data_IF_707410403389
#
_entry.id   IF_707410403389
#
_cell.length_a   1.000
_cell.length_b   1.000
_cell.length_c   1.000
_cell.angle_alpha   90.00
_cell.angle_beta   90.00
_cell.angle_gamma   90.00
#
_symmetry.space_group_name_H-M   'P 1'
#
loop_
_entity.id
_entity.type
_entity.pdbx_description
1 polymer ?
#
# COMPACT_ATOMS: atom_id res chain seq x y z
N UNK A 1 1.40 16.49 -3.49
CA UNK A 1 1.43 17.94 -3.11
C UNK A 1 2.28 18.53 -1.77
N UNK A 2 2.84 19.71 -2.25
CA UNK A 2 3.88 20.56 -1.01
C UNK A 2 2.82 20.56 0.43
N UNK A 3 1.79 20.33 0.20
CA UNK A 3 0.77 20.75 1.90
C UNK A 3 0.76 19.48 2.55
N UNK A 4 1.09 18.00 1.90
CA UNK A 4 1.38 16.76 3.13
C UNK A 4 2.72 17.12 3.56
N UNK A 5 2.65 16.97 5.27
CA UNK A 5 3.85 17.35 6.15
C UNK A 5 3.99 15.91 6.12
N UNK A 6 3.61 15.03 6.57
CA UNK A 6 3.51 13.33 6.63
C UNK A 6 2.61 12.58 6.52
N UNK A 7 2.65 11.36 6.19
CA UNK A 7 2.07 10.35 5.74
C UNK A 7 2.04 8.76 6.76
N UNK A 8 0.89 8.01 7.11
CA UNK A 8 1.44 6.90 7.50
C UNK A 8 0.39 6.25 6.98
N UNK A 9 0.56 5.19 6.42
CA UNK A 9 -0.13 4.47 4.89
C UNK A 9 0.13 2.50 5.66
N UNK A 10 -1.10 2.10 6.00
CA UNK A 10 -1.38 0.92 6.72
C UNK A 10 -1.71 0.07 5.70
N UNK A 11 -1.69 -1.12 5.61
CA UNK A 11 -1.78 -1.71 4.69
C UNK A 11 -2.27 -1.45 3.70
N UNK A 12 -1.31 -0.71 2.50
CA UNK A 12 -1.72 -0.11 1.42
C UNK A 12 -2.43 -1.14 0.32
N UNK A 13 -3.98 -0.75 0.16
CA UNK A 13 -4.99 -1.48 -0.36
C UNK A 13 -4.79 -0.44 -1.64
N UNK A 14 -5.29 -1.38 -3.03
CA UNK A 14 -5.17 -1.21 -4.50
C UNK A 14 -4.18 -0.73 -4.63
N UNK A 15 -2.94 -0.81 -4.30
CA UNK A 15 -1.74 -1.20 -4.98
C UNK A 15 -1.09 -2.10 -5.24
N UNK A 16 -0.42 -2.33 -6.61
CA UNK A 16 -0.18 -3.19 -7.32
C UNK A 16 -0.97 -4.47 -7.79
N UNK A 17 -1.92 -4.15 -8.32
CA UNK A 17 -3.01 -5.13 -8.81
C UNK A 17 -2.64 -6.00 -9.36
N UNK A 18 -1.78 -6.13 -10.56
CA UNK A 18 -1.07 -7.31 -11.35
C UNK A 18 -0.88 -8.42 -10.58
N UNK A 19 0.11 -7.89 -9.35
CA UNK A 19 0.13 -8.88 -8.84
C UNK A 19 -0.62 -9.58 -7.52
N UNK A 20 -1.05 -8.27 -7.13
CA UNK A 20 -2.41 -8.91 -5.95
C UNK A 20 -3.26 -9.80 -6.70
N UNK A 21 -3.67 -9.72 -8.13
CA UNK A 21 -4.52 -11.03 -8.88
C UNK A 21 -3.47 -12.34 -8.44
N UNK A 22 -2.35 -12.25 -8.51
CA UNK A 22 -1.52 -13.90 -8.34
C UNK A 22 -1.19 -14.25 -6.84
N UNK A 23 -1.80 -13.31 -6.20
CA UNK A 23 -1.52 -13.79 -4.80
C UNK A 23 -2.48 -13.65 -3.57
N UNK A 24 -3.73 -13.24 -4.27
CA UNK A 24 -5.40 -13.12 -3.42
C UNK A 24 -6.16 -13.47 -4.20
N UNK A 25 -7.44 -14.14 -3.69
CA UNK A 25 -8.80 -14.11 -4.07
C UNK A 25 -9.69 -13.14 -3.48
N UNK A 26 -9.08 -12.39 -2.90
CA UNK A 26 -10.03 -11.49 -2.12
C UNK A 26 -10.91 -10.02 -2.99
N UNK A 27 -11.56 -9.31 -2.54
CA UNK A 27 -12.07 -8.68 -3.46
C UNK A 27 -11.72 -7.23 -3.29
N UNK A 28 -11.23 -6.71 -4.26
CA UNK A 28 -11.90 -6.52 -5.84
C UNK A 28 -10.75 -7.50 -6.39
N UNK A 29 -9.84 -8.09 -6.30
CA UNK A 29 -8.63 -8.25 -7.00
C UNK A 29 -8.82 -9.34 -8.19
N UNK A 30 -10.44 -10.50 -7.28
CA UNK A 30 -10.96 -11.84 -8.12
C UNK A 30 -12.13 -11.50 -9.12
N UNK A 31 -12.46 -9.88 -9.12
CA UNK A 31 -13.46 -9.49 -10.37
C UNK A 31 -12.13 -9.68 -11.57
N UNK A 32 -11.09 -9.14 -11.01
CA UNK A 32 -10.31 -9.06 -12.25
C UNK A 32 -9.89 -10.32 -13.01
N UNK A 33 -9.61 -11.23 -12.34
CA UNK A 33 -8.83 -12.61 -12.08
C UNK A 33 -10.36 -13.46 -13.36
N UNK A 34 -11.38 -12.86 -12.84
CA UNK A 34 -12.49 -13.47 -13.68
C UNK A 34 -12.82 -12.97 -15.09
N UNK A 35 -12.65 -11.63 -14.65
CA UNK A 35 -12.43 -10.89 -15.95
C UNK A 35 -11.72 -11.55 -17.17
N UNK A 36 -10.24 -12.16 -16.59
CA UNK A 36 -9.07 -12.47 -17.42
C UNK A 36 -8.90 -13.74 -17.45
N UNK A 37 -9.73 -14.68 -16.51
CA UNK A 37 -10.13 -16.08 -17.22
C UNK A 37 -11.12 -16.06 -17.95
N UNK A 38 -11.85 -15.29 -18.72
CA UNK A 38 -13.30 -15.32 -19.55
C UNK A 38 -12.00 -14.56 -21.03
N UNK A 39 -11.54 -13.69 -20.80
CA UNK A 39 -11.24 -12.50 -21.86
C UNK A 39 -9.31 -12.58 -21.47
N UNK A 40 -8.84 -13.91 -21.36
CA UNK A 40 -6.71 -14.06 -21.51
C UNK A 40 -6.11 -13.21 -22.42
N UNK A 41 -7.11 -12.88 -23.61
CA UNK A 41 -6.29 -11.97 -24.51
C UNK A 41 -6.27 -10.50 -24.42
N UNK A 42 -7.25 -9.88 -23.15
CA UNK A 42 -7.77 -8.60 -22.58
C UNK A 42 -6.37 -8.00 -21.84
N UNK A 43 -5.18 -9.52 -21.57
CA UNK A 43 -4.26 -8.97 -20.10
C UNK A 43 -3.31 -7.76 -20.05
N UNK A 44 -3.13 -7.47 -21.64
CA UNK A 44 -2.55 -5.81 -21.92
C UNK A 44 -2.86 -5.05 -21.74
N UNK A 45 -4.31 -5.01 -22.38
CA UNK A 45 -5.58 -3.65 -22.03
C UNK A 45 -5.93 -3.27 -20.55
N UNK A 46 -6.01 -4.76 -19.64
CA UNK A 46 -6.23 -4.38 -18.32
C UNK A 46 -5.28 -4.03 -17.33
N UNK A 47 -3.86 -4.43 -17.48
CA UNK A 47 -2.96 -3.94 -17.30
C UNK A 47 -3.06 -2.55 -17.60
N UNK A 48 -2.46 -1.98 -18.32
CA UNK A 48 -2.75 -0.55 -19.07
C UNK A 48 -3.82 0.37 -18.73
N UNK A 49 -4.72 -0.25 -18.41
CA UNK A 49 -6.08 0.22 -17.88
C UNK A 49 -5.76 0.80 -16.43
N UNK A 50 -5.68 -0.27 -15.46
CA UNK A 50 -5.56 -0.65 -14.11
C UNK A 50 -4.12 0.34 -13.83
N UNK A 51 -3.42 0.07 -14.78
CA UNK A 51 -2.13 1.58 -14.35
C UNK A 51 -2.81 3.02 -14.05
N UNK A 52 -3.52 3.44 -14.56
CA UNK A 52 -3.87 4.60 -14.32
C UNK A 52 -4.40 4.91 -12.61
N UNK A 53 -5.04 3.82 -12.22
CA UNK A 53 -5.64 3.62 -10.98
C UNK A 53 -4.78 3.29 -9.63
N UNK A 54 -4.08 2.38 -10.15
CA UNK A 54 -2.99 2.12 -9.18
C UNK A 54 -1.82 2.86 -8.22
N UNK A 55 -2.55 2.64 -7.09
CA UNK A 55 -1.34 3.20 -6.26
C UNK A 55 0.05 3.62 -6.21
N UNK A 56 0.92 2.84 -6.60
CA UNK A 56 2.11 2.02 -7.19
C UNK A 56 2.73 2.98 -8.22
N UNK A 57 1.93 3.71 -9.19
CA UNK A 57 1.79 4.35 -10.00
C UNK A 57 2.26 5.95 -9.86
N UNK A 58 2.04 6.45 -8.36
CA UNK A 58 2.33 7.83 -7.46
C UNK A 58 2.69 7.39 -6.93
N UNK A 59 3.38 5.93 -6.47
CA UNK A 59 3.91 6.07 -5.00
C UNK A 59 5.39 7.21 -4.82
N UNK A 60 6.16 7.36 -6.30
CA UNK A 60 6.99 8.08 -6.73
C UNK A 60 7.20 9.52 -6.07
N UNK A 61 5.41 10.05 -6.29
CA UNK A 61 5.34 11.35 -5.75
C UNK A 61 5.26 11.35 -4.37
N UNK A 62 5.33 10.82 -3.41
CA UNK A 62 5.23 10.46 -2.00
C UNK A 62 6.86 11.24 -1.64
N UNK A 63 7.01 12.40 -1.41
CA UNK A 63 8.08 12.98 -0.81
C UNK A 63 8.67 13.21 0.67
N UNK A 64 7.30 13.85 0.91
CA UNK A 64 7.25 13.71 2.80
C UNK A 64 7.77 12.85 3.49
N UNK A 65 7.76 12.60 4.88
CA UNK A 65 8.21 11.93 6.18
C UNK A 65 7.03 10.59 6.04
N UNK A 66 7.45 9.79 5.25
CA UNK A 66 6.45 8.23 5.77
C UNK A 66 6.85 7.02 6.31
N UNK A 67 5.79 6.39 6.75
CA UNK A 67 5.78 5.52 7.38
C UNK A 67 4.50 4.43 6.72
N UNK A 68 5.19 2.82 6.85
CA UNK A 68 4.33 1.80 6.27
C UNK A 68 4.32 0.95 6.64
N UNK A 69 3.00 -0.09 7.27
CA UNK A 69 2.95 -0.99 7.99
C UNK A 69 2.38 -2.08 7.15
N UNK A 70 2.48 -3.50 7.70
CA UNK A 70 1.96 -4.25 7.31
C UNK A 70 1.50 -5.42 8.02
N UNK A 71 0.99 -6.55 8.08
CA UNK A 71 0.91 -7.68 8.60
C UNK A 71 1.28 -8.47 7.70
N UNK A 72 1.89 -10.00 7.95
CA UNK A 72 2.62 -10.94 7.47
C UNK A 72 1.51 -12.06 7.26
N UNK A 73 0.42 -12.24 7.44
CA UNK A 73 -0.89 -12.76 7.26
C UNK A 73 -2.01 -12.39 6.79
N UNK A 74 -1.53 -11.46 5.83
CA UNK A 74 -3.13 -10.35 5.18
C UNK A 74 -2.93 -11.17 4.15
N UNK A 75 -4.29 -12.11 3.78
CA UNK A 75 -4.96 -12.49 2.99
C UNK A 75 -5.51 -12.06 1.73
N UNK A 76 -5.83 -10.62 2.51
CA UNK A 76 -6.64 -9.17 1.91
C UNK A 76 -5.82 -8.43 0.31
N UNK A 77 -5.13 -7.83 1.44
CA UNK A 77 -4.00 -7.06 1.12
C UNK A 77 -2.47 -8.17 1.18
N UNK A 78 -2.43 -8.38 -0.24
CA UNK A 78 -0.54 -9.40 0.37
C UNK A 78 -0.15 -8.11 0.56
N UNK A 79 1.15 -8.53 1.67
CA UNK A 79 2.69 -7.68 2.30
C UNK A 79 3.04 -7.77 1.01
N UNK A 80 3.36 -8.37 0.05
CA UNK A 80 4.41 -7.93 -1.06
C UNK A 80 4.03 -6.91 -1.86
N UNK A 81 2.64 -6.13 -2.13
CA UNK A 81 2.36 -5.27 -2.60
C UNK A 81 2.63 -3.81 -1.85
N UNK A 82 2.31 -4.39 -0.67
CA UNK A 82 3.29 -3.10 0.36
C UNK A 82 4.43 -2.71 0.62
N UNK A 83 5.47 -3.80 0.37
CA UNK A 83 6.79 -3.65 -0.02
C UNK A 83 7.05 -3.45 -1.33
N UNK A 84 6.07 -3.36 -2.09
CA UNK A 84 6.52 -2.61 -3.57
C UNK A 84 6.05 -1.73 -3.63
N UNK A 85 5.27 -0.62 -2.69
CA UNK A 85 4.83 0.39 -2.88
C UNK A 85 6.25 1.27 -1.88
N UNK A 86 6.24 0.59 -0.86
CA UNK A 86 7.30 1.12 -0.19
C UNK A 86 8.44 1.70 -0.96
N UNK A 87 8.83 0.35 -1.94
CA UNK A 87 10.33 0.88 -2.45
C UNK A 87 10.20 1.77 -3.29
N UNK A 88 8.47 1.82 -3.92
CA UNK A 88 8.41 3.11 -5.26
C UNK A 88 8.38 4.59 -4.55
N UNK A 89 8.00 4.30 -2.95
CA UNK A 89 8.32 6.29 -2.36
C UNK A 89 9.04 6.70 -2.46
N UNK A 90 9.46 7.76 -3.10
CA UNK A 90 11.02 8.70 -3.08
C UNK A 90 11.22 9.61 -1.89
N UNK A 91 10.30 9.90 -0.72
CA UNK A 91 10.52 10.12 0.27
C UNK A 91 12.07 9.51 1.12
N UNK A 92 13.15 10.05 1.18
CA UNK A 92 13.82 9.81 1.90
C UNK A 92 14.17 9.32 3.65
N UNK A 93 13.21 10.02 3.82
CA UNK A 93 12.52 9.86 5.35
C UNK A 93 11.18 8.81 4.69
N UNK A 94 11.74 7.33 5.06
CA UNK A 94 10.95 6.54 4.71
C UNK A 94 11.07 5.32 5.87
N UNK A 95 9.79 4.75 6.39
CA UNK A 95 10.01 3.54 7.60
C UNK A 95 9.18 2.26 7.19
N UNK A 96 9.40 1.14 7.22
CA UNK A 96 8.29 -0.15 6.73
C UNK A 96 8.47 -0.70 8.74
N UNK A 97 7.47 -0.91 8.75
CA UNK A 97 7.34 -1.98 9.56
C UNK A 97 6.20 -3.05 9.40
N UNK A 98 7.11 -4.19 9.60
CA UNK A 98 6.06 -5.77 9.60
C UNK A 98 5.60 -6.55 10.94
N UNK A 99 4.49 -6.98 10.49
CA UNK A 99 3.68 -7.76 11.50
C UNK A 99 3.64 -9.01 11.97
N UNK A 100 4.45 -9.64 12.26
CA UNK A 100 4.26 -11.23 12.15
C UNK A 100 3.32 -11.80 12.59
N UNK A 101 1.94 -13.05 12.61
CA UNK A 101 1.06 -13.10 13.42
C UNK A 101 -0.34 -12.07 13.04
N UNK A 102 -0.13 -10.98 12.67
CA UNK A 102 -1.34 -10.34 11.83
C UNK A 102 -1.39 -9.71 10.52
N UNK A 103 -3.05 -10.03 10.31
CA UNK A 103 -3.20 -10.40 9.00
C UNK A 103 -3.51 -8.78 8.65
N UNK A 104 -5.32 -8.37 8.04
CA UNK A 104 -5.30 -7.19 7.48
C UNK A 104 -5.38 -5.83 8.52
N UNK A 105 -5.13 -6.29 9.82
CA UNK A 105 -4.94 -5.02 11.04
C UNK A 105 -3.93 -4.51 10.99
N UNK A 106 -2.62 -5.03 10.27
CA UNK A 106 -1.50 -4.95 10.33
C UNK A 106 -0.74 -4.21 11.63
N UNK A 107 -0.90 -4.71 12.51
CA UNK A 107 -0.84 -4.44 13.74
C UNK A 107 -1.12 -3.47 14.33
N UNK A 108 -2.47 -3.15 14.17
CA UNK A 108 -3.14 -1.95 14.46
C UNK A 108 -2.89 -1.46 15.76
N UNK A 109 -3.23 -2.18 17.23
CA UNK A 109 -3.36 -1.97 18.53
C UNK A 109 -1.06 -1.72 18.84
N UNK A 110 -0.82 -2.26 18.46
CA UNK A 110 1.01 -2.25 18.53
C UNK A 110 1.62 -0.57 17.42
N UNK A 111 0.59 -0.46 16.45
CA UNK A 111 1.27 0.48 15.59
C UNK A 111 1.11 1.54 15.80
N UNK A 112 -0.30 2.04 16.73
CA UNK A 112 -1.20 3.12 16.94
C UNK A 112 0.32 3.92 17.57
N UNK A 113 0.90 3.76 18.86
CA UNK A 113 1.30 4.56 19.71
C UNK A 113 2.76 4.99 18.68
N UNK A 114 3.38 4.00 17.59
CA UNK A 114 4.09 4.51 16.72
C UNK A 114 3.93 5.74 15.62
N UNK A 115 2.74 5.84 14.87
CA UNK A 115 1.59 6.74 14.61
C UNK A 115 1.80 8.30 15.03
N UNK A 116 1.55 7.98 16.50
CA UNK A 116 1.57 8.85 17.27
C UNK A 116 2.52 9.52 17.30
N UNK A 117 4.04 8.90 18.26
CA UNK A 117 4.92 9.49 17.87
C UNK A 117 5.12 10.62 16.77
N UNK A 118 5.05 9.72 15.67
CA UNK A 118 4.94 9.54 14.33
C UNK A 118 4.99 11.02 13.97
N UNK A 119 3.61 11.54 14.48
CA UNK A 119 2.94 12.87 13.97
C UNK A 119 3.64 13.80 14.69
N UNK A 120 3.35 13.78 15.49
CA UNK A 120 4.25 14.70 16.93
C UNK A 120 5.42 15.01 16.39
N UNK A 121 6.12 14.05 16.11
CA UNK A 121 7.65 14.81 15.65
C UNK A 121 7.51 15.57 14.21
N UNK A 122 6.22 15.08 13.31
CA UNK A 122 6.75 16.16 11.72
C UNK A 122 5.11 16.90 11.85
N UNK A 123 4.76 17.08 12.80
CA UNK A 123 2.95 18.15 12.86
C UNK A 123 3.49 18.87 13.71
N UNK A 124 4.56 19.41 13.97
CA UNK A 124 4.76 20.82 14.76
C UNK A 124 3.70 21.76 14.63
N UNK A 125 2.69 21.88 16.19
CA UNK A 125 1.78 22.92 15.82
C UNK A 125 2.60 24.14 15.75
N UNK A 126 2.33 25.30 14.77
CA UNK A 126 3.00 26.23 14.86
C UNK A 126 2.27 26.93 15.78
N UNK A 127 3.47 27.66 16.91
CA UNK A 127 3.08 28.66 17.84
C UNK A 127 2.71 29.55 17.44
#
# INVERSE_FOLDING_TARGET
RKEITAASISAPYLCGYMDAIELTHAYPFHEINDYLHTYPERRADVERTIAYFDGISFADKITCPVIVNVGLQDNVVPPETGYAVFNAISSENKKFYEYDGHGHDAGKYIHGAIVDEFFATHLKRGN
#
